data_IF_360543095646
#
_entry.id   IF_360543095646
#
_cell.length_a   1.000
_cell.length_b   1.000
_cell.length_c   1.000
_cell.angle_alpha   90.00
_cell.angle_beta   90.00
_cell.angle_gamma   90.00
#
_symmetry.space_group_name_H-M   'P 1'
#
loop_
_entity.id
_entity.type
_entity.pdbx_description
1 polymer ?
#
# COMPACT_ATOMS: atom_id res chain seq x y z
N UNK A 1 -24.41 -49.63 45.81
CA UNK A 1 -25.01 -49.61 44.03
C UNK A 1 -25.48 -48.45 44.50
N UNK A 2 -24.30 -46.94 44.45
CA UNK A 2 -25.06 -45.42 43.51
C UNK A 2 -24.03 -45.50 42.71
N UNK A 3 -24.24 -45.62 41.18
CA UNK A 3 -23.36 -44.88 40.22
C UNK A 3 -23.50 -43.68 40.46
N UNK A 4 -22.52 -42.95 40.46
CA UNK A 4 -22.43 -41.03 39.44
C UNK A 4 -21.86 -41.32 38.52
N UNK A 5 -22.69 -40.67 37.58
CA UNK A 5 -22.29 -40.15 36.04
C UNK A 5 -21.98 -38.86 36.17
N UNK A 6 -20.83 -38.72 36.06
CA UNK A 6 -20.16 -36.91 35.65
C UNK A 6 -20.50 -37.01 34.36
N UNK A 7 -20.95 -36.36 33.47
CA UNK A 7 -21.06 -35.76 32.30
C UNK A 7 -19.82 -34.31 32.27
N UNK A 8 -18.77 -34.39 32.09
CA UNK A 8 -17.88 -33.73 31.92
C UNK A 8 -18.19 -32.48 30.31
N UNK A 9 -18.44 -32.03 30.43
CA UNK A 9 -19.07 -30.86 29.16
C UNK A 9 -17.76 -30.34 28.92
N UNK A 10 -16.60 -30.66 27.80
CA UNK A 10 -15.35 -30.06 27.37
C UNK A 10 -16.01 -29.27 26.64
N UNK A 11 -15.80 -27.56 26.79
CA UNK A 11 -16.49 -27.00 25.63
C UNK A 11 -15.04 -26.49 25.04
N UNK A 12 -14.66 -26.94 24.06
CA UNK A 12 -13.12 -26.55 23.19
C UNK A 12 -13.56 -25.41 22.45
N UNK A 13 -12.96 -24.23 23.10
CA UNK A 13 -13.00 -22.67 22.60
C UNK A 13 -11.73 -23.01 21.36
N UNK A 14 -11.97 -23.19 20.57
CA UNK A 14 -10.98 -22.74 19.24
C UNK A 14 -10.86 -21.30 19.39
N UNK A 15 -8.87 -20.89 19.52
CA UNK A 15 -8.61 -19.57 19.55
C UNK A 15 -8.50 -19.29 18.17
N UNK A 16 -9.04 -18.77 17.31
CA UNK A 16 -9.25 -18.52 15.41
C UNK A 16 -8.21 -17.38 15.58
N UNK A 17 -6.68 -17.35 15.56
CA UNK A 17 -5.76 -16.61 15.71
C UNK A 17 -6.08 -16.54 14.22
N UNK A 18 -6.35 -16.03 13.12
CA UNK A 18 -6.04 -15.01 12.00
C UNK A 18 -5.06 -14.38 12.10
N UNK A 19 -3.79 -14.94 11.83
CA UNK A 19 -2.38 -14.30 11.60
C UNK A 19 -2.93 -14.26 10.17
N UNK A 20 -2.78 -12.63 10.07
CA UNK A 20 -2.81 -11.78 9.30
C UNK A 20 -1.23 -12.10 8.34
N UNK A 21 -1.31 -12.62 7.12
CA UNK A 21 -0.10 -12.80 6.19
C UNK A 21 0.42 -11.58 6.23
N UNK A 22 2.30 -11.70 7.06
CA UNK A 22 2.49 -10.63 6.54
C UNK A 22 2.85 -10.75 5.37
N UNK A 23 2.74 -9.32 4.78
CA UNK A 23 2.61 -9.02 3.44
C UNK A 23 4.59 -8.89 3.04
N UNK A 24 5.04 -9.44 2.01
CA UNK A 24 6.18 -9.85 1.58
C UNK A 24 7.14 -8.82 2.03
N UNK A 25 8.27 -8.30 2.52
CA UNK A 25 9.09 -7.41 2.87
C UNK A 25 8.98 -6.87 1.76
N UNK A 26 8.93 -5.05 0.94
CA UNK A 26 8.79 -4.93 -0.26
C UNK A 26 10.78 -5.01 -0.19
N UNK A 27 11.19 -5.53 -1.37
CA UNK A 27 12.22 -5.06 -2.02
C UNK A 27 12.74 -3.65 -2.07
N UNK A 28 13.86 -3.05 -1.60
CA UNK A 28 14.31 -1.99 -1.21
C UNK A 28 13.28 -0.68 -2.35
N UNK A 29 12.63 -0.08 -1.90
CA UNK A 29 11.46 0.64 -2.73
C UNK A 29 12.70 2.09 -3.09
N UNK A 30 12.63 1.69 -4.93
CA UNK A 30 13.04 2.53 -5.55
C UNK A 30 12.73 4.30 -5.16
N UNK A 31 13.62 4.94 -4.95
CA UNK A 31 13.64 6.37 -4.51
C UNK A 31 13.33 7.07 -5.69
N UNK A 32 12.30 8.34 -5.75
CA UNK A 32 12.19 9.03 -6.92
C UNK A 32 10.81 8.38 -7.53
N UNK A 33 10.20 8.40 -8.54
CA UNK A 33 8.71 8.71 -9.21
C UNK A 33 9.32 7.35 -10.24
N UNK A 34 8.44 6.54 -9.95
CA UNK A 34 8.71 5.42 -10.98
C UNK A 34 7.11 5.15 -11.23
N UNK A 35 6.74 4.62 -12.75
CA UNK A 35 5.27 3.92 -13.16
C UNK A 35 5.23 2.17 -12.79
N UNK A 36 3.99 2.02 -11.91
CA UNK A 36 4.16 0.55 -11.25
C UNK A 36 2.65 0.16 -12.35
N UNK A 37 3.01 -1.23 -12.34
CA UNK A 37 1.40 -2.08 -12.53
C UNK A 37 0.36 -2.11 -11.75
N UNK A 38 -0.79 -2.25 -12.38
CA UNK A 38 -2.12 -2.53 -11.47
C UNK A 38 -1.47 -3.46 -10.62
N UNK A 39 -1.93 -3.43 -9.40
CA UNK A 39 -2.02 -4.49 -8.28
C UNK A 39 -2.65 -5.75 -8.12
N UNK A 40 -3.97 -5.51 -9.00
CA UNK A 40 -4.80 -6.27 -9.34
C UNK A 40 -5.52 -6.65 -10.34
N UNK A 41 -5.88 -7.46 -11.04
CA UNK A 41 -6.53 -7.54 -12.39
C UNK A 41 -7.77 -6.61 -12.46
N UNK A 42 -7.84 -5.87 -13.67
CA UNK A 42 -9.07 -4.45 -13.62
C UNK A 42 -8.28 -3.64 -12.99
N UNK A 43 -7.48 -3.31 -12.19
CA UNK A 43 -6.85 -1.86 -11.84
C UNK A 43 -6.43 -1.22 -12.23
N UNK A 44 -5.44 -0.13 -11.74
CA UNK A 44 -4.73 1.25 -12.83
C UNK A 44 -3.90 0.69 -12.26
N UNK A 45 -2.93 1.22 -13.76
CA UNK A 45 -1.31 1.60 -13.93
C UNK A 45 -1.30 2.66 -12.56
N UNK A 46 -0.26 2.80 -11.87
CA UNK A 46 -0.13 4.19 -11.17
C UNK A 46 1.54 4.81 -11.07
N UNK A 47 1.18 5.93 -10.80
CA UNK A 47 2.94 6.44 -10.19
C UNK A 47 2.75 6.78 -8.81
N UNK A 48 4.23 5.94 -8.28
CA UNK A 48 4.83 6.22 -7.14
C UNK A 48 5.91 7.07 -7.05
N UNK A 49 5.54 7.88 -6.20
CA UNK A 49 6.99 8.55 -5.66
C UNK A 49 6.96 7.92 -3.99
N UNK A 50 8.52 7.52 -4.06
CA UNK A 50 9.32 7.30 -2.79
C UNK A 50 10.03 8.43 -2.53
N UNK A 51 10.07 9.05 -1.10
CA UNK A 51 10.84 9.81 -0.96
C UNK A 51 12.52 9.42 -0.10
N UNK A 52 13.11 10.72 -0.43
CA UNK A 52 14.53 10.50 -0.20
C UNK A 52 14.89 9.96 1.15
N UNK A 53 15.74 8.51 1.63
CA UNK A 53 16.10 7.84 2.58
C UNK A 53 14.82 6.69 3.43
N UNK A 54 14.08 6.97 2.55
CA UNK A 54 12.31 5.59 2.81
C UNK A 54 13.41 4.43 3.33
N UNK A 55 14.15 4.19 2.67
CA UNK A 55 14.90 2.92 2.82
C UNK A 55 15.86 2.88 4.45
N UNK A 56 16.64 3.64 4.46
CA UNK A 56 17.21 4.17 5.21
C UNK A 56 16.93 4.97 6.73
N UNK A 57 15.83 5.46 7.01
CA UNK A 57 15.08 6.23 7.90
C UNK A 57 15.29 5.23 9.21
N UNK A 58 14.59 4.41 9.32
CA UNK A 58 14.25 3.59 10.20
C UNK A 58 13.26 3.62 10.84
N UNK A 59 12.35 4.57 10.45
CA UNK A 59 11.13 4.78 10.00
C UNK A 59 10.00 4.13 9.65
N UNK A 60 9.30 2.78 10.69
CA UNK A 60 8.34 2.15 10.30
C UNK A 60 7.08 2.92 9.41
N UNK A 61 6.53 4.41 9.65
CA UNK A 61 5.55 4.91 9.20
C UNK A 61 5.90 5.97 8.24
N UNK A 62 5.25 6.39 6.99
CA UNK A 62 5.73 7.25 6.26
C UNK A 62 3.79 7.95 6.03
N UNK A 63 4.37 9.08 5.96
CA UNK A 63 3.28 9.81 5.69
C UNK A 63 1.93 9.91 4.05
N UNK A 64 1.17 9.29 3.79
CA UNK A 64 0.70 8.54 2.39
C UNK A 64 0.01 9.93 1.87
N UNK A 65 0.46 10.18 0.16
CA UNK A 65 -0.94 10.99 -0.01
C UNK A 65 -0.82 10.11 -1.42
N UNK A 66 -2.66 10.16 -1.35
CA UNK A 66 -3.11 9.75 -2.82
C UNK A 66 -3.35 10.98 -3.69
N UNK A 67 -3.44 10.83 -4.70
CA UNK A 67 -3.64 11.91 -5.44
C UNK A 67 -4.21 11.11 -6.57
N UNK A 68 -5.79 11.74 -6.81
CA UNK A 68 -6.65 11.90 -8.25
C UNK A 68 -6.65 12.49 -8.97
N UNK A 69 -6.43 12.48 -10.25
CA UNK A 69 -6.45 13.12 -11.60
C UNK A 69 -8.17 13.67 -11.69
N UNK A 70 -7.96 14.70 -12.98
CA UNK A 70 -8.96 15.10 -13.32
C UNK A 70 -9.41 14.26 -14.78
N UNK A 71 -10.73 14.84 -15.41
CA UNK A 71 -10.80 14.20 -16.60
C UNK A 71 -10.16 14.26 -17.52
N UNK A 72 -9.02 15.18 -17.66
CA UNK A 72 -7.93 15.27 -18.66
C UNK A 72 -7.19 14.60 -18.77
N UNK A 73 -6.33 13.82 -17.74
CA UNK A 73 -5.40 12.76 -17.92
C UNK A 73 -5.92 11.68 -17.46
N UNK A 74 -7.00 10.82 -17.73
CA UNK A 74 -7.55 9.48 -18.11
C UNK A 74 -6.69 8.68 -19.34
N UNK A 75 -6.82 7.40 -19.07
CA UNK A 75 -6.52 6.46 -20.37
C UNK A 75 -4.93 5.96 -20.26
N UNK A 76 -4.89 5.54 -21.20
CA UNK A 76 -3.21 4.69 -20.97
C UNK A 76 -1.73 5.46 -21.19
N UNK A 77 -1.99 6.64 -21.25
CA UNK A 77 -0.61 7.80 -21.16
C UNK A 77 -0.68 8.10 -19.88
N UNK A 78 0.31 7.36 -19.18
CA UNK A 78 0.74 7.61 -17.85
C UNK A 78 1.47 8.87 -17.21
N UNK A 79 1.96 9.25 -18.84
CA UNK A 79 2.90 10.55 -18.88
C UNK A 79 2.14 11.76 -18.51
N UNK A 80 0.50 11.77 -18.59
CA UNK A 80 -0.50 12.63 -18.23
C UNK A 80 -0.31 12.95 -17.46
N UNK A 81 -0.76 11.83 -15.83
CA UNK A 81 -0.88 12.03 -14.69
C UNK A 81 0.29 12.97 -13.85
N UNK A 82 1.76 13.39 -14.65
CA UNK A 82 2.28 14.03 -14.41
C UNK A 82 2.05 15.52 -14.48
N UNK A 83 1.07 15.76 -15.47
CA UNK A 83 1.08 17.06 -15.58
C UNK A 83 0.63 18.07 -14.71
N UNK A 84 0.07 17.92 -13.67
CA UNK A 84 -0.47 18.54 -12.70
C UNK A 84 -0.28 17.67 -11.06
N UNK A 85 -0.53 18.87 -9.94
CA UNK A 85 -0.99 18.19 -8.71
C UNK A 85 0.80 17.82 -8.07
N UNK A 86 0.69 17.05 -7.23
CA UNK A 86 1.92 16.47 -6.50
C UNK A 86 3.05 15.49 -7.71
N UNK A 87 2.20 14.62 -8.47
CA UNK A 87 3.50 14.18 -9.26
C UNK A 87 4.48 14.74 -10.13
N UNK A 88 3.81 16.39 -10.52
CA UNK A 88 4.54 17.06 -10.85
C UNK A 88 5.26 17.57 -10.15
N UNK A 89 5.43 17.91 -8.88
CA UNK A 89 6.22 18.86 -7.48
C UNK A 89 7.13 17.48 -7.80
N UNK A 90 7.47 16.02 -7.33
CA UNK A 90 8.34 15.63 -6.82
C UNK A 90 8.95 15.36 -7.95
N UNK A 91 8.87 15.72 -8.67
CA UNK A 91 10.02 15.38 -10.07
C UNK A 91 11.14 16.64 -9.84
N UNK A 92 10.45 17.88 -9.59
CA UNK A 92 11.00 19.11 -9.20
C UNK A 92 11.70 19.20 -7.62
N UNK A 93 11.22 18.28 -6.70
CA UNK A 93 11.45 18.43 -5.63
C UNK A 93 11.33 16.60 -5.15
N UNK A 94 12.66 15.77 -5.09
CA UNK A 94 13.34 14.45 -4.52
C UNK A 94 12.99 14.77 -2.70
N UNK A 95 13.28 16.52 -2.31
CA UNK A 95 13.15 16.39 -0.85
C UNK A 95 11.46 15.93 -0.38
N UNK A 96 10.27 15.94 -0.80
CA UNK A 96 9.09 16.08 -0.53
C UNK A 96 8.66 15.04 0.40
N UNK A 97 8.44 15.34 1.69
CA UNK A 97 8.51 13.97 2.53
C UNK A 97 6.94 13.14 2.43
N UNK A 98 6.49 12.51 1.50
CA UNK A 98 5.10 11.81 1.28
C UNK A 98 5.52 10.75 0.45
N UNK A 99 5.18 9.88 0.73
CA UNK A 99 5.14 8.36 -0.57
C UNK A 99 3.87 9.16 -1.54
N UNK A 100 3.38 9.13 -2.54
CA UNK A 100 2.75 9.48 -3.52
C UNK A 100 2.65 8.30 -4.26
N UNK A 101 1.20 8.16 -4.37
CA UNK A 101 0.15 7.23 -5.44
C UNK A 101 -0.60 8.17 -6.35
N UNK A 102 -0.30 7.75 -7.21
CA UNK A 102 -1.50 8.73 -8.81
C UNK A 102 -1.59 7.67 -9.44
N UNK A 103 -2.66 6.89 -9.40
CA UNK A 103 -3.26 6.23 -10.26
C UNK A 103 -4.16 6.28 -11.54
N UNK A 104 -4.12 5.84 -12.89
CA UNK A 104 -4.47 6.28 -14.22
C UNK A 104 -5.42 5.54 -14.18
N UNK A 105 -7.12 6.77 -14.12
CA UNK A 105 -7.99 5.84 -14.72
C UNK A 105 -8.14 5.82 -16.40
#
# INVERSE_FOLDING_TARGET
MRFWVAFALAALSLPSTLEAKKAPAPSPAIEGQTVQPPVAKGGYPYLLFIPKGYNESGKDRWPLVIFLHGSGERGTDITLVKKHGPPMLVEKNPAFPFVVISPQL
#
